data_IF_534239593474
#
_entry.id   IF_534239593474
#
_cell.length_a   1.000
_cell.length_b   1.000
_cell.length_c   1.000
_cell.angle_alpha   90.00
_cell.angle_beta   90.00
_cell.angle_gamma   90.00
#
_symmetry.space_group_name_H-M   'P 1'
#
loop_
_entity.id
_entity.type
_entity.pdbx_description
1 polymer ?
#
# COMPACT_ATOMS: atom_id res chain seq x y z
N UNK A 1 57.20 88.62 -34.35
CA UNK A 1 56.07 87.98 -34.22
C UNK A 1 56.07 86.39 -33.98
N UNK A 2 56.43 85.97 -33.37
CA UNK A 2 56.38 84.53 -33.00
C UNK A 2 56.06 84.10 -31.70
N UNK A 3 56.56 85.03 -30.84
CA UNK A 3 55.74 84.79 -29.34
C UNK A 3 54.47 85.17 -29.10
N UNK A 4 53.54 86.07 -30.12
CA UNK A 4 51.99 85.76 -29.94
C UNK A 4 51.71 85.08 -30.68
N UNK A 5 52.26 84.21 -31.58
CA UNK A 5 51.88 82.60 -32.12
C UNK A 5 51.84 81.68 -31.07
N UNK A 6 52.75 81.60 -30.66
CA UNK A 6 53.34 80.72 -29.38
C UNK A 6 52.15 80.70 -28.34
N UNK A 7 51.93 81.89 -27.71
CA UNK A 7 50.61 81.96 -26.87
C UNK A 7 49.25 81.85 -26.81
N UNK A 8 49.27 82.13 -28.32
CA UNK A 8 47.51 81.38 -29.38
C UNK A 8 47.84 80.23 -29.28
N UNK A 9 48.50 79.55 -29.59
CA UNK A 9 48.66 77.47 -29.82
C UNK A 9 48.25 77.49 -28.36
N UNK A 10 48.83 77.67 -27.60
CA UNK A 10 49.26 77.30 -25.97
C UNK A 10 48.06 77.69 -25.13
N UNK A 11 46.91 78.34 -25.60
CA UNK A 11 46.00 78.98 -25.31
C UNK A 11 44.58 78.01 -26.03
N UNK A 12 45.08 77.95 -27.12
CA UNK A 12 43.65 77.08 -27.82
C UNK A 12 44.57 75.34 -27.66
N UNK A 13 45.55 74.93 -27.35
CA UNK A 13 45.87 73.57 -26.83
C UNK A 13 45.43 73.32 -25.53
N UNK A 14 45.33 74.61 -24.24
CA UNK A 14 44.67 74.28 -23.43
C UNK A 14 43.16 74.27 -23.05
N UNK A 15 42.42 74.73 -23.99
CA UNK A 15 40.96 75.05 -23.87
C UNK A 15 40.56 73.50 -24.58
N UNK A 16 41.41 73.05 -25.42
CA UNK A 16 40.70 71.20 -26.15
C UNK A 16 40.67 70.34 -25.33
N UNK A 17 42.05 70.22 -24.27
CA UNK A 17 42.20 69.49 -23.50
C UNK A 17 41.24 69.85 -21.94
N UNK A 18 40.72 71.01 -22.17
CA UNK A 18 39.53 71.11 -21.27
C UNK A 18 38.27 70.07 -21.77
N UNK A 19 37.95 70.56 -22.99
CA UNK A 19 36.75 69.88 -24.03
C UNK A 19 36.46 68.27 -23.72
N UNK A 20 37.83 68.13 -24.15
CA UNK A 20 37.90 66.98 -24.29
C UNK A 20 37.79 66.10 -22.72
N UNK A 21 38.29 66.31 -21.93
CA UNK A 21 38.20 65.72 -20.20
C UNK A 21 36.73 66.10 -19.71
N UNK A 22 35.96 67.24 -20.38
CA UNK A 22 34.85 67.28 -19.66
C UNK A 22 33.92 66.27 -20.66
N UNK A 23 34.26 66.07 -22.29
CA UNK A 23 33.30 65.57 -22.71
C UNK A 23 33.73 63.96 -22.91
N UNK A 24 34.58 63.39 -22.19
CA UNK A 24 34.88 62.51 -21.31
C UNK A 24 34.10 61.93 -19.98
N UNK A 25 33.99 63.08 -19.06
CA UNK A 25 33.57 63.12 -17.97
C UNK A 25 31.81 62.78 -18.46
N UNK A 26 31.30 63.59 -19.21
CA UNK A 26 29.73 63.41 -19.93
C UNK A 26 29.79 62.37 -20.38
N UNK A 27 30.21 61.82 -21.14
CA UNK A 27 29.96 60.20 -21.93
C UNK A 27 30.31 59.19 -20.63
N UNK A 28 30.92 59.63 -19.44
CA UNK A 28 31.21 58.57 -18.66
C UNK A 28 30.13 58.52 -17.45
N UNK A 29 29.39 60.19 -17.19
CA UNK A 29 27.99 59.69 -16.49
C UNK A 29 27.00 59.11 -17.07
N UNK A 30 26.80 59.62 -18.30
CA UNK A 30 25.86 58.77 -19.16
C UNK A 30 26.30 57.87 -19.36
N UNK A 31 27.09 56.91 -19.58
CA UNK A 31 27.21 55.02 -19.97
C UNK A 31 27.11 54.64 -18.22
N UNK A 32 27.59 55.23 -17.18
CA UNK A 32 27.29 55.16 -15.70
C UNK A 32 25.39 54.65 -15.77
N UNK A 33 25.01 55.80 -16.04
CA UNK A 33 23.67 56.37 -15.61
C UNK A 33 22.81 54.86 -16.76
N UNK A 34 23.06 54.82 -18.19
CA UNK A 34 22.58 53.77 -18.40
C UNK A 34 22.74 52.20 -17.91
N UNK A 35 23.59 52.24 -17.88
CA UNK A 35 24.25 50.93 -17.05
C UNK A 35 23.31 50.18 -15.85
N UNK A 36 23.25 51.46 -14.95
CA UNK A 36 22.31 51.35 -13.61
C UNK A 36 21.45 51.12 -14.17
N UNK A 37 20.83 52.04 -14.81
CA UNK A 37 19.31 51.73 -15.10
C UNK A 37 19.43 49.85 -16.04
N UNK A 38 19.81 49.64 -16.78
CA UNK A 38 19.84 48.42 -17.10
C UNK A 38 19.91 47.46 -16.33
N UNK A 39 20.78 47.09 -15.32
CA UNK A 39 20.90 46.59 -14.00
C UNK A 39 19.92 46.95 -13.31
N UNK A 40 19.07 47.73 -13.11
CA UNK A 40 17.60 47.89 -12.43
C UNK A 40 16.68 47.10 -12.78
N UNK A 41 16.93 47.33 -13.85
CA UNK A 41 15.72 46.50 -14.95
C UNK A 41 16.38 44.96 -14.50
N UNK A 42 17.49 44.46 -14.85
CA UNK A 42 17.66 42.99 -14.83
C UNK A 42 17.37 42.64 -13.50
N UNK A 43 17.77 43.22 -12.51
CA UNK A 43 17.41 43.20 -10.99
C UNK A 43 15.89 42.81 -10.76
N UNK A 44 15.28 43.39 -11.11
CA UNK A 44 13.47 43.42 -11.12
C UNK A 44 12.98 42.27 -11.91
N UNK A 45 13.68 41.87 -12.94
CA UNK A 45 13.27 40.86 -13.69
C UNK A 45 13.73 39.44 -13.35
N UNK A 46 15.01 39.55 -12.45
CA UNK A 46 15.47 38.60 -11.64
C UNK A 46 14.50 37.97 -10.84
N UNK A 47 14.17 39.14 -9.93
CA UNK A 47 13.88 39.35 -8.59
C UNK A 47 11.99 38.32 -9.09
N UNK A 48 11.56 39.01 -9.90
CA UNK A 48 10.07 38.89 -10.33
C UNK A 48 10.31 37.34 -10.80
N UNK A 49 11.53 36.89 -11.74
CA UNK A 49 11.18 35.25 -12.14
C UNK A 49 11.69 34.00 -10.76
N UNK A 50 12.52 34.95 -9.81
CA UNK A 50 12.65 34.03 -8.25
C UNK A 50 11.28 33.98 -7.96
N UNK A 51 10.67 34.80 -7.55
CA UNK A 51 9.42 35.03 -7.18
C UNK A 51 8.58 34.21 -8.39
N UNK A 52 8.20 34.24 -9.15
CA UNK A 52 7.78 33.06 -9.70
C UNK A 52 7.79 31.53 -9.68
N UNK A 53 9.26 31.71 -9.84
CA UNK A 53 9.77 29.85 -9.57
C UNK A 53 9.56 29.58 -7.87
N UNK A 54 9.63 30.31 -6.67
CA UNK A 54 8.88 30.08 -5.70
C UNK A 54 7.77 29.90 -5.06
N UNK A 55 7.30 30.54 -5.96
CA UNK A 55 5.93 30.54 -6.47
C UNK A 55 5.02 29.01 -6.35
N UNK A 56 5.49 28.47 -7.90
CA UNK A 56 5.59 26.83 -8.57
C UNK A 56 5.90 26.35 -7.66
N UNK A 57 7.30 26.00 -7.36
CA UNK A 57 8.25 25.51 -6.25
C UNK A 57 6.91 25.20 -5.15
N UNK A 58 6.20 26.05 -4.20
CA UNK A 58 5.38 25.69 -3.59
C UNK A 58 4.55 25.13 -3.75
N UNK A 59 3.53 25.68 -4.72
CA UNK A 59 2.55 24.88 -4.99
C UNK A 59 2.57 23.35 -5.29
N UNK A 60 3.90 23.01 -6.51
CA UNK A 60 4.44 21.54 -6.52
C UNK A 60 4.61 21.04 -5.45
N UNK A 61 5.26 21.45 -4.41
CA UNK A 61 5.58 20.89 -3.16
C UNK A 61 4.04 20.77 -2.02
N UNK A 62 3.52 21.79 -2.81
CA UNK A 62 1.81 21.61 -1.83
C UNK A 62 1.57 20.01 -2.52
N UNK A 63 1.14 20.53 -3.63
CA UNK A 63 0.32 18.69 -5.01
C UNK A 63 0.99 18.08 -4.49
N UNK A 64 2.45 17.97 -4.48
CA UNK A 64 3.20 16.45 -4.35
C UNK A 64 2.89 16.23 -2.52
N UNK A 65 2.71 16.77 -1.43
CA UNK A 65 2.18 16.39 -0.02
C UNK A 65 0.86 16.02 -0.17
N UNK A 66 -0.06 16.61 -1.03
CA UNK A 66 -1.49 15.85 -1.21
C UNK A 66 -1.75 14.63 -1.83
N UNK A 67 -0.91 14.15 -2.85
CA UNK A 67 -0.81 12.93 -3.33
C UNK A 67 -0.22 11.81 -2.61
N UNK A 68 0.89 12.41 -1.89
CA UNK A 68 1.45 11.53 -0.80
C UNK A 68 0.35 11.29 0.38
N UNK A 69 -0.52 12.22 0.53
CA UNK A 69 -1.61 11.91 2.33
C UNK A 69 -2.65 10.92 1.48
N UNK A 70 -2.86 11.55 0.10
CA UNK A 70 -4.08 10.41 -0.50
C UNK A 70 -3.74 8.95 -0.84
N UNK A 71 -2.66 8.60 -1.44
CA UNK A 71 -1.73 7.62 -1.12
C UNK A 71 -1.46 6.90 -0.28
N UNK A 72 -1.41 7.49 0.47
CA UNK A 72 -0.84 7.21 2.34
C UNK A 72 -2.42 6.55 3.11
N UNK A 73 -3.43 6.94 2.71
CA UNK A 73 -4.62 6.97 3.17
C UNK A 73 -5.23 5.66 2.33
N UNK A 74 -5.14 5.87 1.31
CA UNK A 74 -5.31 4.42 0.48
C UNK A 74 -4.92 3.42 0.87
N UNK A 75 -3.57 3.27 1.14
CA UNK A 75 -2.81 1.71 1.15
C UNK A 75 -3.02 1.89 2.94
N UNK A 76 -3.45 2.41 3.46
CA UNK A 76 -3.84 2.37 4.80
C UNK A 76 -5.52 1.85 5.43
N UNK A 77 -6.35 1.94 4.11
CA UNK A 77 -7.94 1.48 3.88
C UNK A 77 -7.73 0.28 2.88
N UNK A 78 -6.58 -0.31 2.55
CA UNK A 78 -6.42 -1.50 1.71
C UNK A 78 -5.78 -2.13 3.11
N UNK A 79 -5.35 -1.93 3.82
CA UNK A 79 -4.62 -2.55 5.06
C UNK A 79 -5.87 -3.02 5.61
N UNK A 80 -6.38 -2.37 6.13
CA UNK A 80 -7.54 -2.27 6.89
C UNK A 80 -8.55 -3.23 6.05
N UNK A 81 -8.66 -2.80 5.24
CA UNK A 81 -9.81 -3.99 4.19
C UNK A 81 -9.11 -5.77 3.97
N UNK A 82 -8.30 -5.64 4.06
CA UNK A 82 -6.96 -6.94 3.92
C UNK A 82 -6.72 -7.57 5.21
N UNK A 83 -6.89 -7.14 6.42
CA UNK A 83 -7.32 -7.41 7.89
C UNK A 83 -8.75 -8.07 8.03
N UNK A 84 -9.41 -6.85 7.78
CA UNK A 84 -10.93 -7.55 8.49
C UNK A 84 -11.42 -8.93 6.88
N UNK A 85 -10.72 -9.24 6.39
CA UNK A 85 -11.19 -10.10 5.16
C UNK A 85 -10.33 -11.45 5.61
N UNK A 86 -9.02 -11.04 6.09
CA UNK A 86 -8.56 -12.71 6.81
C UNK A 86 -8.68 -13.15 8.24
N UNK A 87 -9.50 -11.67 9.04
CA UNK A 87 -10.07 -12.24 10.27
C UNK A 87 -11.37 -12.94 10.30
N UNK A 88 -12.07 -12.33 8.85
CA UNK A 88 -13.31 -13.43 8.77
C UNK A 88 -13.34 -14.37 7.86
N UNK A 89 -12.23 -14.56 7.19
CA UNK A 89 -12.24 -16.16 6.59
C UNK A 89 -11.37 -17.17 7.90
N UNK A 90 -10.60 -16.21 8.73
CA UNK A 90 -9.81 -17.09 9.54
C UNK A 90 -11.01 -17.61 10.77
N UNK A 91 -12.37 -16.76 11.17
CA UNK A 91 -13.10 -17.24 11.38
C UNK A 91 -14.10 -18.21 11.05
N UNK A 92 -14.24 -18.01 9.56
CA UNK A 92 -15.38 -19.33 8.97
C UNK A 92 -14.14 -20.76 8.76
N UNK A 93 -13.41 -20.38 8.55
CA UNK A 93 -11.73 -21.83 8.60
C UNK A 93 -12.10 -22.49 9.64
N UNK A 94 -12.29 -22.20 10.87
CA UNK A 94 -12.62 -22.74 12.68
C UNK A 94 -13.88 -23.37 12.68
N UNK A 95 -14.87 -22.20 11.96
CA UNK A 95 -15.96 -22.51 12.37
C UNK A 95 -16.48 -24.35 11.56
N UNK A 96 -15.78 -24.00 10.08
CA UNK A 96 -16.04 -24.98 9.46
C UNK A 96 -14.78 -26.50 10.30
N UNK A 97 -14.03 -26.49 10.80
CA UNK A 97 -13.25 -27.10 11.37
C UNK A 97 -14.04 -27.72 12.65
N UNK A 98 -14.21 -26.91 13.25
CA UNK A 98 -15.19 -27.62 14.27
C UNK A 98 -16.86 -28.17 13.32
N UNK A 99 -17.11 -27.68 12.87
CA UNK A 99 -18.46 -28.82 12.14
C UNK A 99 -18.18 -29.87 12.06
N UNK A 100 -16.84 -29.88 11.42
CA UNK A 100 -16.09 -31.28 10.60
C UNK A 100 -15.81 -32.03 12.07
N UNK A 101 -15.04 -31.39 12.59
CA UNK A 101 -15.14 -32.41 14.21
C UNK A 101 -16.80 -33.04 14.75
N UNK A 102 -17.73 -32.45 14.88
CA UNK A 102 -19.01 -32.55 15.51
C UNK A 102 -19.59 -33.41 14.90
N UNK A 103 -19.74 -33.46 13.08
CA UNK A 103 -19.93 -34.49 12.42
C UNK A 103 -19.22 -35.81 12.59
N UNK A 104 -17.82 -36.07 12.74
CA UNK A 104 -16.72 -37.04 13.13
C UNK A 104 -16.85 -37.80 14.11
N UNK A 105 -16.46 -37.02 15.06
CA UNK A 105 -15.74 -37.38 16.27
C UNK A 105 -16.85 -36.44 17.71
N UNK A 106 -17.89 -36.61 17.35
CA UNK A 106 -19.04 -35.83 18.44
C UNK A 106 -18.13 -36.23 20.10
N UNK A 107 -17.58 -35.63 20.39
CA UNK A 107 -17.62 -35.83 21.96
C UNK A 107 -17.73 -34.89 22.56
N UNK A 108 -18.86 -34.92 22.65
CA UNK A 108 -19.94 -34.06 23.61
C UNK A 108 -19.79 -34.53 25.00
N UNK A 109 -18.58 -34.45 26.00
CA UNK A 109 -18.69 -34.58 27.53
C UNK A 109 -20.14 -33.46 28.04
N UNK A 110 -21.11 -34.91 28.38
CA UNK A 110 -22.35 -34.10 29.05
C UNK A 110 -23.57 -33.65 28.72
N UNK A 111 -22.87 -32.83 27.08
CA UNK A 111 -24.20 -32.39 26.48
C UNK A 111 -24.98 -33.44 25.33
N UNK A 112 -26.32 -33.21 25.49
CA UNK A 112 -27.16 -34.23 24.17
C UNK A 112 -26.79 -33.91 22.86
N UNK A 113 -26.32 -35.20 22.70
CA UNK A 113 -25.60 -35.01 20.88
C UNK A 113 -25.92 -35.17 19.63
N UNK A 114 -25.81 -33.95 18.98
CA UNK A 114 -26.77 -34.50 17.77
C UNK A 114 -27.13 -35.48 17.10
N UNK A 115 -28.11 -36.12 16.59
CA UNK A 115 -27.56 -37.23 15.23
C UNK A 115 -26.27 -36.92 14.50
N UNK A 116 -25.82 -38.08 13.99
CA UNK A 116 -24.95 -37.78 12.74
C UNK A 116 -25.28 -37.10 11.70
N UNK A 117 -26.77 -37.15 11.18
CA UNK A 117 -27.24 -36.80 10.05
C UNK A 117 -27.95 -35.13 10.39
N UNK A 118 -27.80 -34.56 11.96
CA UNK A 118 -27.92 -33.28 12.04
C UNK A 118 -26.72 -32.97 11.78
N UNK A 119 -25.70 -33.19 13.06
CA UNK A 119 -24.53 -32.60 12.54
C UNK A 119 -23.92 -32.66 10.95
N UNK A 120 -24.01 -33.65 10.04
CA UNK A 120 -23.67 -33.25 8.72
C UNK A 120 -24.28 -32.32 8.38
N UNK A 121 -25.54 -32.36 8.51
CA UNK A 121 -26.81 -31.10 8.09
C UNK A 121 -26.27 -29.90 8.72
N UNK A 122 -25.85 -29.14 9.61
CA UNK A 122 -25.11 -28.56 10.04
C UNK A 122 -23.84 -27.87 9.51
N UNK A 123 -22.72 -28.74 9.43
CA UNK A 123 -21.59 -28.61 8.32
C UNK A 123 -21.99 -27.90 7.08
N UNK A 124 -22.66 -28.54 6.58
CA UNK A 124 -23.12 -27.93 4.98
C UNK A 124 -22.69 -26.37 4.96
N UNK A 125 -24.03 -26.00 5.34
CA UNK A 125 -23.63 -24.08 5.45
C UNK A 125 -22.68 -24.11 5.95
N UNK A 126 -22.26 -24.34 6.33
CA UNK A 126 -20.67 -23.75 6.97
C UNK A 126 -19.45 -23.38 6.05
N UNK A 127 -19.48 -24.80 5.68
CA UNK A 127 -18.85 -25.51 4.49
C UNK A 127 -19.02 -24.64 3.04
N UNK A 128 -20.25 -24.21 2.84
CA UNK A 128 -20.67 -23.59 1.45
C UNK A 128 -20.36 -22.04 1.76
N UNK A 129 -20.42 -21.49 2.73
CA UNK A 129 -20.31 -19.73 3.19
C UNK A 129 -18.96 -20.07 3.63
N UNK A 130 -17.80 -20.35 4.27
CA UNK A 130 -16.60 -20.56 4.19
C UNK A 130 -16.16 -20.72 2.91
N UNK A 131 -16.60 -21.57 1.52
CA UNK A 131 -16.14 -21.74 -0.01
C UNK A 131 -16.46 -20.68 -0.51
N UNK A 132 -17.39 -19.99 -0.47
CA UNK A 132 -18.10 -18.58 -1.31
C UNK A 132 -17.72 -17.70 -0.44
N UNK A 133 -16.57 -17.20 0.36
CA UNK A 133 -16.38 -16.09 1.25
C UNK A 133 -15.00 -16.30 1.00
N UNK A 134 -14.29 -17.39 0.94
CA UNK A 134 -12.88 -17.71 0.44
C UNK A 134 -12.50 -17.39 -1.01
N UNK A 135 -13.24 -17.84 -1.94
CA UNK A 135 -12.75 -17.84 -3.17
C UNK A 135 -13.58 -16.39 -3.82
N UNK A 136 -14.28 -15.75 -3.18
CA UNK A 136 -14.84 -14.01 -3.54
C UNK A 136 -13.47 -13.39 -3.20
N UNK A 137 -12.48 -13.92 -2.05
CA UNK A 137 -11.55 -12.85 -1.51
C UNK A 137 -10.49 -12.89 -1.53
N UNK A 138 -10.25 -14.41 -2.49
CA UNK A 138 -8.99 -15.08 -2.87
C UNK A 138 -7.66 -13.77 -2.78
N UNK A 139 -7.74 -13.09 -3.34
CA UNK A 139 -7.17 -11.97 -3.83
C UNK A 139 -6.27 -10.75 -2.59
N UNK A 140 -7.21 -11.17 -1.35
CA UNK A 140 -6.50 -10.83 -0.40
C UNK A 140 -5.52 -11.72 0.38
N UNK A 141 -4.77 -12.68 -0.08
CA UNK A 141 -4.01 -13.60 0.37
C UNK A 141 -3.06 -14.08 -0.51
N UNK A 142 -1.43 -13.94 0.20
CA UNK A 142 -1.16 -14.14 -0.47
C UNK A 142 -0.84 -15.70 -1.31
N UNK A 143 -0.41 -15.98 -2.19
CA UNK A 143 -0.56 -17.69 -3.57
C UNK A 143 -0.25 -18.94 -2.30
N UNK A 144 0.86 -18.54 -1.48
CA UNK A 144 1.14 -19.70 -0.47
C UNK A 144 0.39 -20.08 0.78
N UNK A 145 -0.65 -19.09 0.85
CA UNK A 145 -1.74 -19.20 1.90
C UNK A 145 -2.79 -19.10 1.56
N UNK A 146 -3.04 -18.78 0.10
CA UNK A 146 -4.68 -19.73 -0.07
C UNK A 146 -4.97 -20.97 -1.03
N UNK A 147 -3.14 -21.24 -1.55
CA UNK A 147 -2.36 -22.86 -1.94
C UNK A 147 -3.13 -23.55 -0.87
N UNK A 148 -2.75 -22.92 0.86
CA UNK A 148 -2.80 -24.02 1.79
C UNK A 148 -4.43 -23.83 2.60
N UNK A 149 -4.82 -22.69 2.26
CA UNK A 149 -6.59 -22.63 2.42
C UNK A 149 -6.97 -23.48 1.98
N UNK A 150 -6.76 -23.38 0.73
CA UNK A 150 -7.71 -24.43 -0.50
C UNK A 150 -7.65 -26.32 -0.58
N UNK A 151 -5.77 -26.64 0.12
CA UNK A 151 -6.16 -27.69 0.45
C UNK A 151 -6.51 -28.14 1.61
N UNK A 152 -7.08 -27.58 2.26
CA UNK A 152 -7.76 -27.84 3.74
C UNK A 152 -9.17 -27.60 3.70
N UNK A 153 -9.74 -27.33 2.39
CA UNK A 153 -11.02 -27.15 1.79
C UNK A 153 -11.11 -28.37 0.82
N UNK A 154 -10.52 -28.89 -0.12
CA UNK A 154 -10.33 -30.09 -0.92
C UNK A 154 -10.48 -31.37 0.60
N UNK A 155 -9.77 -31.37 1.21
CA UNK A 155 -9.77 -32.27 2.52
C UNK A 155 -10.99 -32.26 3.24
N UNK A 156 -11.37 -31.33 3.60
CA UNK A 156 -12.76 -30.85 4.30
C UNK A 156 -13.97 -31.44 3.40
N UNK A 157 -14.10 -31.17 2.42
CA UNK A 157 -14.97 -31.71 0.91
C UNK A 157 -15.16 -33.63 0.93
N UNK A 158 -13.62 -34.11 0.73
CA UNK A 158 -13.64 -35.27 0.75
C UNK A 158 -14.04 -35.71 2.46
N UNK A 159 -13.35 -35.63 3.38
CA UNK A 159 -14.11 -36.25 4.78
C UNK A 159 -16.01 -35.62 4.83
N UNK A 160 -16.43 -35.02 4.26
CA UNK A 160 -17.98 -34.50 4.61
C UNK A 160 -18.50 -35.58 3.24
N UNK A 161 -18.22 -35.65 2.43
CA UNK A 161 -18.54 -36.58 1.41
C UNK A 161 -18.17 -38.06 1.50
N UNK A 162 -17.23 -38.57 2.10
CA UNK A 162 -17.66 -39.98 2.71
C UNK A 162 -18.23 -39.88 4.02
N UNK A 163 -18.40 -39.25 5.13
CA UNK A 163 -19.20 -38.78 6.39
C UNK A 163 -20.93 -39.18 5.66
N UNK A 164 -20.97 -38.61 4.56
CA UNK A 164 -22.32 -38.67 3.89
C UNK A 164 -23.06 -40.08 3.46
N UNK A 165 -21.86 -40.68 2.60
CA UNK A 165 -21.73 -42.34 2.12
C UNK A 165 -22.19 -43.08 3.32
N UNK A 166 -21.24 -43.06 4.69
CA UNK A 166 -21.30 -43.37 5.65
C UNK A 166 -22.79 -43.18 6.53
N UNK A 167 -23.09 -42.46 6.49
CA UNK A 167 -24.34 -41.76 6.80
C UNK A 167 -25.95 -42.98 6.06
N UNK A 168 -25.60 -42.12 4.81
CA UNK A 168 -26.69 -43.33 4.43
C UNK A 168 -26.79 -44.86 3.70
N UNK A 169 -25.80 -45.48 4.25
CA UNK A 169 -25.39 -46.56 4.03
C UNK A 169 -25.82 -47.41 5.09
N UNK A 170 -26.79 -46.95 6.75
CA UNK A 170 -26.82 -47.25 7.74
C UNK A 170 -26.29 -48.51 7.77
N UNK A 171 -24.54 -48.45 7.59
CA UNK A 171 -23.82 -49.53 7.83
C UNK A 171 -23.37 -49.18 9.72
N UNK A 172 -23.63 -50.02 10.39
CA UNK A 172 -23.53 -49.90 11.98
C UNK A 172 -22.11 -49.75 12.07
N UNK A 173 -22.04 -48.07 12.44
CA UNK A 173 -21.17 -47.53 12.63
C UNK A 173 -20.87 -48.05 14.24
N UNK A 174 -21.33 -48.54 14.90
CA UNK A 174 -20.78 -49.05 16.35
C UNK A 174 -19.76 -49.70 16.52
N UNK A 175 -18.68 -50.44 15.15
CA UNK A 175 -17.88 -50.48 14.91
C UNK A 175 -16.80 -49.49 14.69
N UNK A 176 -17.00 -48.53 14.58
CA UNK A 176 -15.94 -47.08 14.81
C UNK A 176 -16.04 -46.73 13.52
N UNK A 177 -15.28 -45.44 13.33
CA UNK A 177 -15.09 -44.43 12.19
C UNK A 177 -14.16 -45.77 11.61
N UNK A 178 -14.86 -45.91 10.09
CA UNK A 178 -13.47 -46.71 8.99
C UNK A 178 -13.01 -46.06 8.55
N UNK A 179 -11.47 -46.72 8.27
CA UNK A 179 -10.04 -46.52 8.78
C UNK A 179 -10.13 -45.39 7.03
N UNK A 180 -10.58 -45.67 6.58
CA UNK A 180 -10.74 -44.34 5.27
C UNK A 180 -11.47 -42.53 5.57
N UNK A 181 -12.29 -42.85 6.42
CA UNK A 181 -12.96 -42.04 6.95
C UNK A 181 -12.03 -41.17 8.21
N UNK A 182 -10.89 -41.95 8.62
CA UNK A 182 -10.30 -41.29 10.09
C UNK A 182 -9.03 -41.17 9.17
N UNK A 183 -8.43 -41.10 8.12
CA UNK A 183 -7.49 -41.43 7.66
C UNK A 183 -7.74 -39.79 7.16
N UNK A 184 -8.78 -39.74 6.50
CA UNK A 184 -9.64 -38.18 5.77
C UNK A 184 -9.66 -37.23 6.86
N UNK A 185 -10.03 -37.87 8.07
CA UNK A 185 -10.32 -36.91 9.25
C UNK A 185 -8.85 -36.30 9.56
N UNK A 186 -7.59 -37.09 9.96
CA UNK A 186 -6.19 -36.87 10.10
C UNK A 186 -5.76 -35.72 9.32
N UNK A 187 -5.86 -35.94 7.81
CA UNK A 187 -5.68 -34.93 6.84
C UNK A 187 -6.43 -34.00 6.99
N UNK A 188 -7.82 -33.71 7.31
CA UNK A 188 -8.21 -32.27 7.85
C UNK A 188 -7.77 -31.61 8.68
N UNK A 189 -7.51 -32.78 9.74
CA UNK A 189 -6.76 -31.57 10.95
C UNK A 189 -5.12 -31.66 10.27
N UNK A 190 -4.62 -31.98 9.62
CA UNK A 190 -3.01 -31.53 9.16
C UNK A 190 -3.51 -30.67 8.47
N UNK A 191 -3.88 -29.80 7.51
CA UNK A 191 -4.58 -29.40 6.34
C UNK A 191 -4.99 -28.01 6.79
N UNK A 192 -5.93 -27.97 7.86
CA UNK A 192 -6.27 -27.15 8.81
C UNK A 192 -4.92 -26.44 9.50
N UNK A 193 -3.94 -27.35 10.14
CA UNK A 193 -2.49 -27.00 11.39
C UNK A 193 -2.26 -25.99 10.65
N UNK A 194 -1.76 -26.39 8.62
CA UNK A 194 -0.98 -25.64 8.20
C UNK A 194 -1.60 -24.39 7.34
N UNK A 195 -3.06 -24.45 7.66
CA UNK A 195 -3.41 -23.22 6.81
C UNK A 195 -3.84 -22.37 7.80
N UNK A 196 -4.36 -22.20 9.06
CA UNK A 196 -4.22 -21.99 10.30
C UNK A 196 -3.19 -21.18 10.46
N UNK A 197 -2.02 -21.77 10.61
CA UNK A 197 -0.30 -21.11 11.05
C UNK A 197 -0.10 -19.93 9.92
N UNK A 198 -0.22 -20.85 8.71
CA UNK A 198 0.02 -19.27 7.26
C UNK A 198 -0.95 -18.12 7.42
N UNK A 199 -2.05 -18.38 7.85
CA UNK A 199 -2.94 -17.37 7.56
C UNK A 199 -2.90 -16.55 8.81
N UNK A 200 -2.65 -16.85 10.61
CA UNK A 200 -1.81 -16.28 11.09
C UNK A 200 -0.89 -15.43 11.05
N UNK A 201 -0.05 -16.51 10.83
CA UNK A 201 1.79 -15.56 9.99
C UNK A 201 1.27 -14.43 9.42
N UNK A 202 0.32 -14.61 8.40
CA UNK A 202 0.26 -13.16 7.37
C UNK A 202 -0.51 -12.04 7.35
N UNK A 203 -1.39 -12.78 8.93
CA UNK A 203 -1.93 -11.82 9.52
C UNK A 203 -1.37 -11.31 10.44
N UNK A 204 -0.55 -11.37 11.36
CA UNK A 204 0.53 -10.97 12.46
C UNK A 204 1.44 -9.92 11.29
N UNK A 205 2.30 -10.16 10.30
CA UNK A 205 2.77 -9.50 9.44
C UNK A 205 1.50 -8.05 9.20
N UNK A 206 0.79 -8.28 8.68
CA UNK A 206 0.04 -7.18 8.53
C UNK A 206 -0.43 -5.87 9.67
N UNK A 207 -0.15 -6.61 10.74
CA UNK A 207 -0.27 -5.89 12.21
C UNK A 207 1.37 -5.34 12.63
N UNK A 208 2.05 -6.29 12.13
CA UNK A 208 3.63 -5.70 12.51
C UNK A 208 3.93 -5.93 13.87
N UNK A 209 2.95 -6.76 14.26
CA UNK A 209 3.41 -7.75 15.77
C UNK A 209 4.99 -8.04 16.50
N UNK A 210 5.55 -7.83 15.28
CA UNK A 210 6.92 -8.70 15.36
C UNK A 210 7.80 -7.85 15.34
N UNK A 211 7.63 -5.70 14.72
CA UNK A 211 8.59 -5.11 14.20
C UNK A 211 8.83 -4.32 15.23
N UNK A 212 8.80 -4.90 16.73
CA UNK A 212 9.44 -3.93 17.75
C UNK A 212 10.72 -4.68 18.46
#
# INVERSE_FOLDING_TARGET
MDQIFELTLAQIGGASVLLSGLAGWLGKVWKDRIHLREKAVIDIDIAELKAEHARKAQSLEHELQLERHAAQLGHANLIEKRATIIDENYKLLVDLHEAIFDTIRPDYFGREKPSKSEAYNLALPKFDLFMIHFEKNKIYFSKEVAKNVSGFYVAAAQALDQARLVINSNQSLSKGITPELQKLFMKVDTEMGKARVEVEKDFRKILRVNEA
#
